data_IF_527346865941
#
_entry.id   IF_527346865941
#
_cell.length_a   1.000
_cell.length_b   1.000
_cell.length_c   1.000
_cell.angle_alpha   90.00
_cell.angle_beta   90.00
_cell.angle_gamma   90.00
#
_symmetry.space_group_name_H-M   'P 1'
#
loop_
_entity.id
_entity.type
_entity.pdbx_description
1 polymer ?
#
# COMPACT_ATOMS: atom_id res chain seq x y z
N UNK A 1 5.01 2.83 12.68
CA UNK A 1 3.84 1.58 12.19
C UNK A 1 4.16 0.91 11.11
N UNK A 2 3.73 -0.49 11.33
CA UNK A 2 3.94 -1.32 10.37
C UNK A 2 2.59 -1.76 9.65
N UNK A 3 2.64 -1.31 8.21
CA UNK A 3 1.41 -1.89 7.44
C UNK A 3 1.90 -2.65 6.36
N UNK A 4 0.54 -3.81 5.84
CA UNK A 4 1.35 -4.93 4.86
C UNK A 4 0.13 -4.63 3.54
N UNK A 5 0.18 -4.53 2.75
CA UNK A 5 -0.68 -4.55 1.15
C UNK A 5 -0.18 -5.90 0.53
N UNK A 6 -1.30 -6.30 -0.09
CA UNK A 6 -1.68 -7.25 -1.06
C UNK A 6 -1.37 -7.11 -2.40
N UNK A 7 -0.68 -7.09 -3.75
CA UNK A 7 -0.20 -6.37 -4.92
C UNK A 7 -0.97 -6.85 -6.16
N UNK A 8 -1.88 -6.26 -6.37
CA UNK A 8 -2.32 -6.53 -7.47
C UNK A 8 -2.29 -6.16 -8.76
N UNK A 9 -1.85 -6.81 -10.34
CA UNK A 9 -1.91 -6.54 -11.55
C UNK A 9 -2.19 -5.32 -11.87
N UNK A 10 -1.44 -4.18 -12.11
CA UNK A 10 -2.18 -2.87 -12.59
C UNK A 10 -1.61 -3.16 -14.25
N UNK A 11 -2.33 -2.03 -14.82
CA UNK A 11 -2.32 -1.94 -16.16
C UNK A 11 -0.67 -0.92 -16.43
N UNK A 12 -0.21 -0.99 -17.52
CA UNK A 12 0.73 -0.30 -17.94
C UNK A 12 0.47 1.34 -18.38
N UNK A 13 1.68 1.98 -17.59
CA UNK A 13 1.24 3.27 -17.56
C UNK A 13 1.01 4.17 -19.51
N UNK A 14 0.41 4.47 -19.29
CA UNK A 14 -0.11 5.22 -20.59
C UNK A 14 1.18 6.35 -21.02
N UNK A 15 1.80 7.11 -19.46
CA UNK A 15 2.90 7.94 -20.23
C UNK A 15 4.60 7.63 -20.15
N UNK A 16 4.61 6.60 -19.57
CA UNK A 16 5.80 5.59 -19.93
C UNK A 16 5.92 4.19 -20.12
N UNK A 17 5.35 3.77 -20.20
CA UNK A 17 4.56 2.35 -20.89
C UNK A 17 5.20 1.27 -19.50
N UNK A 18 5.89 1.67 -18.40
CA UNK A 18 6.06 1.10 -17.02
C UNK A 18 4.94 0.53 -16.72
N UNK A 19 5.66 -1.28 -16.14
CA UNK A 19 4.45 -2.31 -15.35
C UNK A 19 3.97 -0.95 -14.12
N UNK A 20 2.93 -1.33 -13.65
CA UNK A 20 2.40 -0.66 -12.13
C UNK A 20 1.92 -1.79 -11.83
N UNK A 21 1.50 -1.40 -10.28
CA UNK A 21 0.71 -2.34 -9.88
C UNK A 21 -0.49 -1.36 -8.75
N UNK A 22 -1.30 -2.51 -8.41
CA UNK A 22 -2.96 -1.73 -7.46
C UNK A 22 -2.47 -2.09 -6.19
N UNK A 23 -3.36 -2.05 -5.39
CA UNK A 23 -3.50 -2.62 -4.24
C UNK A 23 -4.53 -3.33 -4.12
N UNK A 24 -4.57 -4.36 -3.80
CA UNK A 24 -5.62 -5.42 -3.26
C UNK A 24 -6.21 -5.02 -2.05
N UNK A 25 -5.34 -5.39 -0.86
CA UNK A 25 -6.13 -5.23 0.63
C UNK A 25 -4.98 -4.67 1.32
N UNK A 26 -5.17 -3.79 1.70
CA UNK A 26 -4.16 -2.90 2.98
C UNK A 26 -4.37 -3.04 4.08
N UNK A 27 -3.91 -3.40 5.00
CA UNK A 27 -3.93 -3.95 6.79
C UNK A 27 -2.78 -3.29 7.75
N UNK A 28 -3.16 -2.94 8.96
CA UNK A 28 -2.24 -2.98 9.97
C UNK A 28 -1.99 -3.55 9.75
N UNK A 29 -0.28 -3.70 10.09
CA UNK A 29 0.11 -5.08 10.99
C UNK A 29 -0.50 -5.94 11.92
N UNK A 30 -0.47 -6.68 12.42
CA UNK A 30 -0.67 -7.34 13.48
C UNK A 30 0.69 -7.25 14.70
N UNK A 31 0.32 -7.07 15.94
CA UNK A 31 1.05 -7.44 16.73
C UNK A 31 0.77 -8.27 17.23
N UNK A 32 1.55 -8.98 18.62
CA UNK A 32 0.60 -10.16 19.24
C UNK A 32 -0.98 -9.79 20.03
N UNK A 33 -1.31 -8.71 19.98
CA UNK A 33 -2.25 -7.99 20.96
C UNK A 33 -2.90 -7.31 20.40
N UNK A 34 -3.04 -7.16 18.92
CA UNK A 34 -3.94 -6.35 18.32
C UNK A 34 -4.38 -7.38 16.90
N UNK A 35 -5.88 -7.24 16.56
CA UNK A 35 -6.15 -7.63 15.64
C UNK A 35 -5.52 -6.79 14.20
N UNK A 36 -5.34 -7.14 12.69
CA UNK A 36 -5.03 -6.53 11.80
C UNK A 36 -6.47 -5.56 11.14
N UNK A 37 -6.19 -4.09 11.17
CA UNK A 37 -6.93 -3.37 11.38
C UNK A 37 -6.89 -3.21 9.55
N UNK A 38 -8.06 -3.17 9.02
CA UNK A 38 -7.97 -3.27 7.52
C UNK A 38 -8.27 -1.70 7.18
N UNK A 39 -7.69 -1.26 6.28
CA UNK A 39 -7.44 0.34 6.03
C UNK A 39 -7.71 0.22 4.80
N UNK A 40 -8.00 -0.49 3.78
CA UNK A 40 -7.86 -0.36 2.27
C UNK A 40 -8.88 0.72 1.91
N UNK A 41 -9.79 1.37 2.61
CA UNK A 41 -10.52 2.14 2.08
C UNK A 41 -10.10 3.96 2.43
N UNK A 42 -8.92 3.75 3.06
CA UNK A 42 -7.97 5.10 2.93
C UNK A 42 -7.53 5.68 1.62
N UNK A 43 -7.62 4.45 0.51
CA UNK A 43 -6.93 4.66 -0.87
C UNK A 43 -7.55 4.15 -1.42
N UNK A 44 -7.46 4.62 -2.75
CA UNK A 44 -8.03 4.64 -4.32
C UNK A 44 -7.28 2.85 -4.65
N UNK A 45 -8.31 2.03 -4.59
CA UNK A 45 -7.97 0.89 -4.50
C UNK A 45 -7.45 0.47 -6.66
N UNK A 46 -8.59 1.44 -7.42
CA UNK A 46 -8.28 1.11 -8.42
C UNK A 46 -6.80 2.32 -9.39
N UNK A 47 -6.14 3.08 -8.41
CA UNK A 47 -5.49 3.52 -8.25
C UNK A 47 -3.60 2.80 -8.71
N UNK A 48 -3.05 3.23 -10.10
CA UNK A 48 -1.66 2.32 -10.60
C UNK A 48 -0.39 3.31 -9.80
N UNK A 49 -0.25 2.24 -8.82
CA UNK A 49 1.23 2.72 -8.32
C UNK A 49 2.47 2.29 -8.98
N UNK A 50 3.54 2.98 -9.60
CA UNK A 50 4.82 2.34 -10.09
C UNK A 50 5.72 2.08 -9.01
N UNK A 51 5.52 2.19 -8.07
CA UNK A 51 6.59 1.39 -6.75
C UNK A 51 5.48 1.70 -5.57
N UNK A 52 6.21 0.93 -4.70
CA UNK A 52 6.16 0.51 -3.32
C UNK A 52 6.62 2.20 -2.30
N UNK A 53 7.87 2.78 -3.47
CA UNK A 53 8.11 4.04 -2.23
C UNK A 53 6.73 5.13 -2.64
N UNK A 54 5.91 5.19 -3.88
CA UNK A 54 4.91 5.72 -4.35
C UNK A 54 3.88 5.84 -3.22
N UNK A 55 3.60 4.62 -3.30
CA UNK A 55 2.54 3.90 -2.47
C UNK A 55 3.04 4.28 -0.52
N UNK A 56 4.14 4.14 -0.58
CA UNK A 56 4.85 4.48 1.15
C UNK A 56 4.20 5.86 1.66
N UNK A 57 4.50 6.93 0.56
CA UNK A 57 4.54 8.60 0.24
C UNK A 57 2.76 9.00 0.66
N UNK A 58 2.06 7.78 -0.44
CA UNK A 58 0.85 8.36 -0.19
C UNK A 58 -0.13 7.91 1.04
N UNK A 59 0.17 6.89 1.12
CA UNK A 59 -0.04 6.75 2.82
C UNK A 59 0.12 7.26 3.63
N UNK A 60 1.40 7.66 3.57
CA UNK A 60 1.75 8.87 4.66
C UNK A 60 0.94 10.28 4.90
N UNK A 61 0.70 10.56 3.55
CA UNK A 61 -0.13 11.69 3.38
C UNK A 61 -1.31 11.54 3.82
N UNK A 62 -2.23 10.54 3.47
CA UNK A 62 -3.45 9.96 4.11
C UNK A 62 -3.39 9.81 5.76
N UNK A 63 -2.56 9.78 6.01
CA UNK A 63 -2.34 9.11 7.83
C UNK A 63 -1.73 10.48 8.15
N UNK A 64 -1.67 11.07 7.73
CA UNK A 64 -0.99 12.24 8.23
C UNK A 64 0.16 12.22 9.17
N UNK A 65 0.97 11.21 8.74
CA UNK A 65 2.14 10.86 9.15
C UNK A 65 3.71 11.09 8.20
N UNK A 66 4.86 11.54 9.26
CA UNK A 66 5.56 11.11 8.52
C UNK A 66 6.49 10.13 8.15
N UNK A 67 6.72 9.78 6.72
CA UNK A 67 6.95 8.71 6.18
C UNK A 67 8.28 7.87 6.60
N UNK A 68 8.87 8.48 7.32
CA UNK A 68 9.88 7.70 8.45
C UNK A 68 9.16 7.05 9.75
N UNK A 69 7.87 7.87 9.85
CA UNK A 69 7.20 7.03 11.22
C UNK A 69 6.49 5.64 10.60
N UNK A 70 6.06 5.89 9.36
CA UNK A 70 5.56 4.72 9.14
C UNK A 70 6.54 3.06 8.43
N UNK A 71 6.15 1.92 8.23
CA UNK A 71 6.69 1.17 7.06
C UNK A 71 5.88 0.25 6.33
N UNK A 72 5.91 0.04 5.43
CA UNK A 72 4.59 -1.09 4.25
C UNK A 72 5.88 -2.38 4.33
N UNK A 73 5.24 -3.21 4.15
CA UNK A 73 5.80 -4.83 3.24
C UNK A 73 4.41 -5.27 2.75
N UNK A 74 5.12 -5.85 1.24
CA UNK A 74 4.15 -6.95 0.56
C UNK A 74 3.87 -8.13 1.60
N UNK A 75 2.78 -8.35 1.86
CA UNK A 75 2.11 -9.74 2.10
C UNK A 75 2.60 -10.69 1.27
N UNK A 76 2.90 -12.05 1.25
CA UNK A 76 2.87 -12.87 0.04
C UNK A 76 1.56 -13.55 0.01
N UNK A 77 1.06 -13.43 -1.03
CA UNK A 77 -0.54 -13.42 -1.59
C UNK A 77 -0.27 -15.32 -1.15
N UNK A 78 -1.26 -15.68 -0.10
CA UNK A 78 -1.25 -16.92 0.44
C UNK A 78 -2.38 -17.65 -1.24
#
# INVERSE_FOLDING_TARGET
>A
MLFEYTRRRGVRSPVTDAPTFRVGKLARAKTADQTGVDISDLIDRSYNYHSSRELHWHLAERLGLAPGAMKIREAAAA
#
